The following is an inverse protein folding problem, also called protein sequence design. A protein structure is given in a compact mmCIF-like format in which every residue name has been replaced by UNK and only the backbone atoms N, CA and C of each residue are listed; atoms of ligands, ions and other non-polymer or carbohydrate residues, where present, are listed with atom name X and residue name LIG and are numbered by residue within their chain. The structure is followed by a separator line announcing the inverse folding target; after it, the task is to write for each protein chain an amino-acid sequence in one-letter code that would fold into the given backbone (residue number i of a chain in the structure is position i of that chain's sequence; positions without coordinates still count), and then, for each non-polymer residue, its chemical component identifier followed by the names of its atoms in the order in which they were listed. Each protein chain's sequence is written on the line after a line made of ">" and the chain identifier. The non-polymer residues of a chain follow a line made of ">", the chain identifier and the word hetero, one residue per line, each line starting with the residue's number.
data_IF_917465274980
#
_entry.id   IF_917465274980
#
_cell.length_a   1.000
_cell.length_b   1.000
_cell.length_c   1.000
_cell.angle_alpha   90.00
_cell.angle_beta   90.00
_cell.angle_gamma   90.00
#
_symmetry.space_group_name_H-M   'P 1'
#
loop_
_entity.id
_entity.type
_entity.pdbx_description
1 polymer ?
#
# COMPACT_ATOMS: atom_id res chain seq x y z
N UNK A 1 -68.78 -84.14 53.13
CA UNK A 1 -68.78 -83.44 52.07
C UNK A 1 -68.34 -82.83 51.91
N UNK A 2 -67.25 -82.34 51.49
CA UNK A 2 -65.93 -81.06 51.27
C UNK A 2 -65.76 -81.38 50.02
N UNK A 3 -65.82 -80.14 49.44
CA UNK A 3 -65.28 -79.85 48.35
C UNK A 3 -63.51 -78.89 48.12
N UNK A 4 -62.80 -78.77 47.30
CA UNK A 4 -61.66 -78.34 47.07
C UNK A 4 -61.44 -76.83 46.69
N UNK A 5 -60.09 -75.91 46.98
CA UNK A 5 -59.95 -75.01 46.10
C UNK A 5 -58.51 -74.98 46.25
N UNK A 6 -57.61 -74.96 45.24
CA UNK A 6 -56.70 -74.21 44.45
C UNK A 6 -55.34 -73.57 44.91
N UNK A 7 -54.18 -73.77 44.61
CA UNK A 7 -53.16 -73.47 44.72
C UNK A 7 -52.58 -71.87 44.03
N UNK A 8 -51.83 -71.50 44.64
CA UNK A 8 -51.03 -70.10 43.75
C UNK A 8 -49.19 -70.31 43.43
N UNK A 9 -49.09 -69.91 42.44
CA UNK A 9 -47.71 -70.11 42.18
C UNK A 9 -46.93 -68.53 42.41
N UNK A 10 -45.45 -69.14 42.41
CA UNK A 10 -44.45 -68.19 42.94
C UNK A 10 -44.20 -67.05 41.54
N UNK A 11 -43.75 -65.98 41.72
CA UNK A 11 -43.65 -65.25 41.30
C UNK A 11 -42.32 -64.51 41.07
N UNK A 12 -41.46 -64.55 40.40
CA UNK A 12 -39.97 -63.84 40.03
C UNK A 12 -39.37 -62.50 39.88
N UNK A 13 -38.41 -62.48 40.14
CA UNK A 13 -38.22 -61.30 39.70
C UNK A 13 -37.44 -60.69 38.37
N UNK A 14 -37.71 -59.20 37.87
CA UNK A 14 -37.25 -58.63 36.45
C UNK A 14 -36.00 -58.01 36.32
N UNK A 15 -35.11 -58.65 35.89
CA UNK A 15 -33.41 -58.02 35.99
C UNK A 15 -33.65 -57.22 34.83
N UNK A 16 -32.79 -55.82 36.10
CA UNK A 16 -32.78 -54.51 35.44
C UNK A 16 -31.97 -54.27 34.41
N UNK A 17 -31.75 -53.64 33.20
CA UNK A 17 -30.94 -53.96 32.00
C UNK A 17 -30.44 -52.69 32.19
N UNK A 18 -29.40 -51.99 32.72
CA UNK A 18 -29.27 -50.66 32.95
C UNK A 18 -27.42 -50.32 32.68
N UNK A 19 -27.46 -50.86 31.75
CA UNK A 19 -25.09 -50.88 31.60
C UNK A 19 -24.64 -50.36 30.26
N UNK A 20 -25.69 -50.54 29.21
CA UNK A 20 -25.15 -50.13 28.03
C UNK A 20 -25.41 -48.78 28.00
N UNK A 21 -26.21 -48.04 28.40
CA UNK A 21 -26.60 -46.86 27.61
C UNK A 21 -25.33 -46.18 28.28
N UNK A 22 -24.94 -46.03 29.16
CA UNK A 22 -23.66 -45.42 30.22
C UNK A 22 -22.55 -45.55 29.64
N UNK A 23 -21.95 -46.96 28.97
CA UNK A 23 -20.79 -47.29 28.52
C UNK A 23 -20.62 -46.58 27.28
N UNK A 24 -21.68 -46.28 26.43
CA UNK A 24 -21.72 -45.71 24.75
C UNK A 24 -21.60 -43.95 25.11
N UNK A 25 -21.80 -43.47 26.28
CA UNK A 25 -21.86 -42.19 27.14
C UNK A 25 -20.50 -41.67 27.18
N UNK A 26 -19.57 -42.33 28.02
CA UNK A 26 -18.26 -42.81 28.58
C UNK A 26 -17.57 -42.70 27.20
N UNK A 27 -17.71 -43.49 26.37
CA UNK A 27 -17.11 -43.63 24.49
C UNK A 27 -17.15 -42.12 23.90
N UNK A 28 -18.11 -41.66 23.67
CA UNK A 28 -18.59 -40.70 22.97
C UNK A 28 -17.57 -39.04 23.80
N UNK A 29 -17.84 -39.33 25.54
CA UNK A 29 -16.79 -38.27 26.30
C UNK A 29 -15.34 -38.33 25.94
N UNK A 30 -14.87 -39.43 25.76
CA UNK A 30 -13.40 -39.50 25.54
C UNK A 30 -12.79 -39.57 24.21
N UNK A 31 -14.39 -39.39 23.22
CA UNK A 31 -13.37 -39.22 21.80
C UNK A 31 -13.57 -37.49 21.06
N UNK A 32 -14.47 -36.93 21.97
CA UNK A 32 -14.61 -35.52 22.22
C UNK A 32 -13.52 -34.35 21.68
N UNK A 33 -12.97 -34.71 22.49
CA UNK A 33 -11.36 -33.79 22.65
C UNK A 33 -10.24 -33.85 21.58
N UNK A 34 -10.73 -35.23 20.55
CA UNK A 34 -9.43 -35.48 19.40
C UNK A 34 -10.24 -34.59 17.83
N UNK A 35 -11.93 -35.22 18.22
CA UNK A 35 -12.76 -34.75 16.84
C UNK A 35 -12.35 -32.62 16.54
N UNK A 36 -12.72 -32.62 18.10
CA UNK A 36 -12.86 -30.42 18.37
C UNK A 36 -11.39 -30.12 17.80
N UNK A 37 -10.08 -31.15 18.27
CA UNK A 37 -8.71 -30.68 17.47
C UNK A 37 -8.38 -30.18 16.21
N UNK A 38 -9.08 -31.32 15.84
CA UNK A 38 -9.37 -32.00 14.16
C UNK A 38 -10.16 -30.81 13.31
N UNK A 39 -11.23 -30.67 13.88
CA UNK A 39 -11.43 -29.34 13.45
C UNK A 39 -11.42 -27.82 13.36
N UNK A 40 -10.32 -27.42 14.60
CA UNK A 40 -10.40 -26.54 14.81
C UNK A 40 -8.82 -26.26 14.13
N UNK A 41 -8.13 -27.55 13.80
CA UNK A 41 -6.87 -27.50 12.91
C UNK A 41 -7.22 -26.96 11.54
N UNK A 42 -8.40 -27.15 11.17
CA UNK A 42 -8.74 -27.03 9.67
C UNK A 42 -9.07 -25.69 9.19
N UNK A 43 -9.98 -25.29 10.62
CA UNK A 43 -10.27 -23.74 10.04
C UNK A 43 -9.56 -22.65 10.35
N UNK A 44 -8.27 -22.83 11.30
CA UNK A 44 -7.22 -22.28 11.82
C UNK A 44 -5.92 -22.60 10.25
N UNK A 45 -5.85 -23.25 9.44
CA UNK A 45 -4.90 -23.20 8.48
C UNK A 45 -5.83 -22.41 7.67
N UNK A 46 -7.04 -22.70 7.17
CA UNK A 46 -7.72 -21.18 6.32
C UNK A 46 -7.92 -20.04 6.47
N UNK A 47 -8.07 -19.68 7.71
CA UNK A 47 -7.82 -18.37 8.28
C UNK A 47 -5.99 -18.00 7.64
N UNK A 48 -5.20 -18.63 8.57
CA UNK A 48 -4.35 -18.41 8.10
C UNK A 48 -3.72 -17.89 6.61
N UNK A 49 -4.14 -18.43 5.53
CA UNK A 49 -4.36 -18.61 4.48
C UNK A 49 -4.75 -17.41 3.62
N UNK A 50 -6.06 -16.73 4.44
CA UNK A 50 -6.44 -15.78 3.55
C UNK A 50 -6.09 -14.49 3.91
N UNK A 51 -5.61 -14.35 5.65
CA UNK A 51 -4.36 -13.16 5.90
C UNK A 51 -3.22 -13.15 5.15
N UNK A 52 -2.77 -14.20 5.18
CA UNK A 52 -1.40 -14.28 4.87
C UNK A 52 -1.72 -13.71 2.80
N UNK A 53 -2.44 -13.44 2.24
CA UNK A 53 -2.65 -13.03 1.17
C UNK A 53 -3.00 -11.47 1.20
N UNK A 54 -3.60 -11.30 1.78
CA UNK A 54 -3.92 -9.63 2.26
C UNK A 54 -2.68 -8.77 2.34
N UNK A 55 -1.99 -9.59 3.63
CA UNK A 55 -0.54 -9.24 4.29
C UNK A 55 0.27 -9.14 3.23
N UNK A 56 0.65 -10.28 2.21
CA UNK A 56 1.47 -9.98 1.21
C UNK A 56 1.04 -8.56 0.33
N UNK A 57 -0.27 -8.64 0.00
CA UNK A 57 -0.44 -7.30 -1.27
C UNK A 57 -0.45 -6.01 -0.45
N UNK A 58 0.09 -5.42 0.93
CA UNK A 58 -0.49 -4.77 1.41
C UNK A 58 1.25 -4.76 1.64
N UNK A 59 2.18 -5.92 2.08
CA UNK A 59 3.96 -5.45 2.17
C UNK A 59 4.51 -5.11 0.74
N UNK A 60 3.76 -5.36 -0.59
CA UNK A 60 4.02 -5.23 -1.51
C UNK A 60 3.95 -3.28 -1.83
N UNK A 61 2.45 -3.39 -1.48
CA UNK A 61 2.31 -1.59 -1.76
C UNK A 61 2.94 -0.81 -0.91
N UNK A 62 3.42 -1.40 0.56
CA UNK A 62 4.23 -0.42 1.44
C UNK A 62 5.84 -0.88 1.04
N UNK A 63 6.17 -1.65 0.44
CA UNK A 63 7.60 -1.80 -0.03
C UNK A 63 7.61 -1.11 -1.21
N UNK A 64 6.39 -0.85 -2.42
CA UNK A 64 6.25 0.23 -3.92
C UNK A 64 6.42 1.69 -3.11
N UNK A 65 5.60 1.46 -1.85
CA UNK A 65 5.06 3.09 -1.83
C UNK A 65 6.93 3.68 -1.09
N UNK A 66 7.45 2.83 -0.42
CA UNK A 66 8.98 3.32 0.10
C UNK A 66 9.66 3.04 -0.88
N UNK A 67 9.83 1.89 -2.10
CA UNK A 67 11.15 2.68 -3.04
C UNK A 67 10.51 4.02 -3.80
N UNK A 68 9.63 4.21 -3.83
CA UNK A 68 9.05 5.61 -4.76
C UNK A 68 9.31 6.76 -3.73
N UNK A 69 9.14 6.13 -2.79
CA UNK A 69 9.59 7.16 -1.75
C UNK A 69 11.05 8.03 -1.51
N UNK A 70 11.65 6.74 -1.82
CA UNK A 70 13.12 7.18 -1.70
C UNK A 70 13.87 7.38 -2.54
N UNK A 71 13.34 7.48 -3.75
CA UNK A 71 14.16 7.67 -5.11
C UNK A 71 13.60 9.17 -5.25
N UNK A 72 12.49 9.76 -4.68
CA UNK A 72 11.95 11.15 -4.75
C UNK A 72 12.74 11.56 -3.94
N UNK A 73 13.34 11.32 -2.44
CA UNK A 73 13.82 11.95 -1.39
C UNK A 73 15.54 11.79 -2.42
N UNK A 74 15.79 10.63 -2.40
CA UNK A 74 17.61 10.83 -3.30
C UNK A 74 17.23 11.74 -4.16
N UNK A 75 16.53 12.07 -5.04
CA UNK A 75 16.82 13.06 -6.27
C UNK A 75 16.73 14.46 -5.35
N UNK A 76 15.84 14.60 -4.54
CA UNK A 76 15.63 16.07 -3.84
C UNK A 76 17.34 16.28 -3.43
N UNK A 77 17.59 14.84 -2.47
CA UNK A 77 18.80 15.23 -2.03
C UNK A 77 20.28 15.53 -2.98
N UNK A 78 20.06 14.60 -4.24
CA UNK A 78 21.36 14.64 -5.18
C UNK A 78 20.87 16.07 -5.70
N UNK A 79 20.04 16.74 -6.28
CA UNK A 79 19.93 17.89 -7.05
C UNK A 79 20.27 18.68 -6.15
N UNK A 80 19.85 19.20 -4.60
CA UNK A 80 20.33 19.93 -3.50
C UNK A 80 21.90 19.72 -2.97
N UNK A 81 22.26 18.90 -3.55
CA UNK A 81 23.77 19.00 -2.99
C UNK A 81 24.68 19.50 -4.28
N UNK A 82 24.09 19.03 -5.90
CA UNK A 82 25.01 19.88 -7.02
C UNK A 82 24.57 21.14 -6.79
N UNK A 83 23.39 21.47 -6.26
CA UNK A 83 23.08 22.95 -6.57
C UNK A 83 23.82 23.67 -5.79
N UNK A 84 24.29 23.15 -4.66
CA UNK A 84 25.03 23.70 -3.65
C UNK A 84 26.22 23.61 -3.54
N UNK A 85 27.15 22.75 -4.40
CA UNK A 85 28.53 22.53 -4.59
C UNK A 85 29.35 23.66 -5.27
N UNK A 86 30.54 24.34 -4.93
CA UNK A 86 31.19 25.36 -5.21
C UNK A 86 31.28 24.98 -6.84
N UNK A 87 31.51 23.92 -7.10
CA UNK A 87 32.08 23.77 -8.49
C UNK A 87 30.65 23.65 -9.89
N UNK A 88 29.31 23.65 -8.99
CA UNK A 88 28.69 23.84 -10.07
C UNK A 88 27.89 25.40 -10.70
N UNK A 89 28.33 25.30 -11.92
CA UNK A 89 28.39 26.10 -12.73
C UNK A 89 26.88 25.85 -13.55
N UNK A 90 25.83 26.57 -13.49
CA UNK A 90 24.78 26.62 -14.22
C UNK A 90 24.64 26.51 -15.81
N UNK A 91 25.49 27.48 -16.13
CA UNK A 91 25.96 27.95 -17.67
C UNK A 91 26.58 26.97 -17.81
N UNK A 92 27.04 25.57 -17.75
CA UNK A 92 27.76 25.03 -17.72
C UNK A 92 26.67 23.78 -18.28
N UNK A 93 26.84 22.91 -19.62
CA UNK A 93 26.07 22.15 -20.30
C UNK A 93 26.20 21.16 -19.77
N UNK A 94 27.59 20.32 -19.43
CA UNK A 94 27.20 19.32 -19.22
C UNK A 94 26.45 19.09 -17.90
N UNK A 95 26.62 19.89 -16.58
CA UNK A 95 25.67 19.79 -15.51
C UNK A 95 24.70 19.81 -15.32
N UNK A 96 23.72 21.12 -16.00
CA UNK A 96 22.28 21.22 -16.88
C UNK A 96 22.13 19.51 -17.40
N UNK A 97 22.76 18.72 -18.20
CA UNK A 97 22.19 17.32 -18.91
C UNK A 97 22.63 16.95 -17.88
N UNK A 98 22.88 16.52 -16.74
CA UNK A 98 23.20 15.72 -15.72
C UNK A 98 21.54 15.66 -15.31
N UNK A 99 21.56 17.17 -14.42
CA UNK A 99 20.11 17.32 -13.95
C UNK A 99 19.33 17.10 -14.76
N UNK A 100 18.97 17.44 -16.16
CA UNK A 100 17.66 16.61 -16.99
C UNK A 100 17.84 15.13 -16.85
N UNK A 101 18.77 14.67 -17.19
CA UNK A 101 18.91 12.52 -17.54
C UNK A 101 18.45 12.76 -16.30
N UNK A 102 18.46 12.86 -15.23
CA UNK A 102 18.21 12.48 -13.70
C UNK A 102 16.90 12.78 -13.46
N UNK A 103 16.12 14.01 -13.67
CA UNK A 103 14.88 14.61 -13.71
C UNK A 103 14.22 13.76 -14.44
N UNK A 104 14.63 13.11 -15.86
CA UNK A 104 13.50 12.81 -16.25
C UNK A 104 13.29 11.49 -16.50
N UNK A 105 14.53 10.90 -15.82
CA UNK A 105 14.25 9.49 -14.93
C UNK A 105 13.58 9.30 -14.00
N UNK A 106 13.76 10.30 -12.91
CA UNK A 106 12.89 10.04 -11.90
C UNK A 106 11.26 10.56 -12.06
N UNK A 107 11.25 11.10 -12.83
CA UNK A 107 9.80 12.31 -13.09
C UNK A 107 9.14 10.60 -13.85
N UNK A 108 9.44 9.83 -14.66
CA UNK A 108 8.69 8.25 -14.71
C UNK A 108 8.52 7.67 -13.60
N UNK A 109 9.16 7.78 -13.17
CA UNK A 109 8.95 6.57 -11.81
C UNK A 109 8.32 7.22 -10.54
N UNK A 110 8.06 8.59 -10.30
CA UNK A 110 7.13 8.50 -9.50
C UNK A 110 5.79 8.99 -9.55
N UNK A 111 5.27 9.42 -8.66
CA UNK A 111 3.29 9.53 -8.95
C UNK A 111 3.02 10.86 -8.85
N UNK A 112 1.87 11.21 -9.42
CA UNK A 112 1.68 12.53 -10.15
C UNK A 112 1.87 13.95 -8.80
N UNK A 113 1.40 13.07 -7.39
CA UNK A 113 2.34 14.43 -6.29
C UNK A 113 3.44 14.85 -6.30
N UNK A 114 4.11 13.83 -6.52
CA UNK A 114 5.78 13.65 -5.97
C UNK A 114 6.25 15.06 -7.47
N UNK A 115 6.20 14.47 -8.49
CA UNK A 115 6.02 15.13 -9.85
C UNK A 115 5.86 16.48 -9.67
N UNK A 116 4.68 17.13 -9.19
CA UNK A 116 4.54 18.32 -9.09
C UNK A 116 5.23 18.89 -7.82
N UNK A 117 5.34 18.17 -6.66
CA UNK A 117 6.63 18.43 -5.75
C UNK A 117 8.19 18.74 -6.50
N UNK A 118 8.68 18.22 -8.02
CA UNK A 118 9.92 18.22 -8.30
C UNK A 118 10.01 19.48 -8.79
N UNK A 119 8.65 19.39 -10.28
CA UNK A 119 8.68 20.91 -10.60
C UNK A 119 8.45 21.96 -9.82
N UNK A 120 8.01 22.02 -8.43
CA UNK A 120 8.64 23.38 -7.35
C UNK A 120 9.18 23.51 -7.25
N UNK A 121 9.97 22.43 -6.93
CA UNK A 121 11.26 22.72 -6.21
C UNK A 121 12.73 23.01 -7.55
N UNK A 122 12.29 22.35 -8.58
CA UNK A 122 12.94 23.03 -9.61
C UNK A 122 12.65 24.58 -10.19
N UNK A 123 11.41 24.97 -10.11
CA UNK A 123 11.11 26.38 -10.44
C UNK A 123 11.73 27.44 -9.39
N UNK A 124 11.72 26.57 -7.98
CA UNK A 124 12.27 27.58 -7.03
C UNK A 124 13.78 27.73 -6.58
N UNK A 125 14.68 26.82 -7.72
CA UNK A 125 15.93 26.45 -7.74
C UNK A 125 16.25 27.34 -8.99
N UNK A 126 15.34 28.06 -9.63
CA UNK A 126 15.24 28.71 -11.11
C UNK A 126 15.86 28.13 -11.90
N UNK A 127 15.50 26.87 -11.90
CA UNK A 127 15.89 25.95 -12.98
C UNK A 127 14.95 26.31 -14.35
N UNK A 128 13.39 26.50 -14.05
CA UNK A 128 13.16 26.30 -14.58
C UNK A 128 11.94 27.55 -15.11
N UNK A 129 12.39 29.14 -14.98
CA UNK A 129 12.36 30.31 -15.11
C UNK A 129 12.37 30.89 -16.13
N UNK A 130 12.15 31.57 -16.88
CA UNK A 130 12.05 32.32 -18.14
C UNK A 130 12.59 33.67 -17.92
N UNK A 131 13.09 34.11 -16.90
CA UNK A 131 14.03 34.93 -16.56
C UNK A 131 15.61 35.13 -16.31
N UNK A 132 15.78 34.01 -16.58
CA UNK A 132 17.25 32.96 -16.51
C UNK A 132 17.75 33.02 -17.76
N UNK A 133 18.96 33.36 -18.16
CA UNK A 133 19.70 33.37 -19.86
C UNK A 133 19.77 31.50 -19.58
N UNK A 134 19.19 32.08 -21.68
CA UNK A 134 18.67 30.45 -21.62
C UNK A 134 19.61 29.19 -21.67
N UNK A 135 21.38 29.47 -21.53
CA UNK A 135 21.93 28.48 -21.34
C UNK A 135 21.82 28.37 -19.81
N UNK A 136 21.51 28.79 -18.70
CA UNK A 136 21.34 28.55 -17.31
C UNK A 136 20.25 27.80 -17.09
N UNK A 137 19.13 27.61 -17.99
CA UNK A 137 17.93 26.93 -18.28
C UNK A 137 17.77 25.54 -18.40
N UNK A 138 16.88 25.10 -17.52
CA UNK A 138 16.85 23.71 -17.62
C UNK A 138 15.68 23.24 -18.84
N UNK A 139 15.85 22.44 -19.72
CA UNK A 139 15.13 21.69 -21.11
C UNK A 139 14.26 20.59 -19.93
N UNK A 140 12.71 21.00 -19.72
CA UNK A 140 12.25 19.29 -19.23
C UNK A 140 11.41 19.09 -20.57
N UNK A 141 11.90 19.27 -21.97
CA UNK A 141 11.59 18.50 -23.28
C UNK A 141 11.26 17.06 -23.22
N UNK A 142 9.97 16.58 -23.19
CA UNK A 142 9.45 15.10 -23.59
C UNK A 142 9.14 15.15 -22.35
N UNK A 143 8.81 15.79 -21.18
CA UNK A 143 8.38 15.09 -20.11
C UNK A 143 6.89 14.86 -19.47
N UNK A 144 6.60 14.02 -19.33
CA UNK A 144 5.37 13.44 -18.80
C UNK A 144 5.15 14.35 -17.73
N UNK A 145 4.16 15.64 -17.47
CA UNK A 145 3.65 15.92 -16.58
C UNK A 145 1.98 15.55 -16.80
N UNK A 146 0.91 14.45 -17.47
CA UNK A 146 -0.33 14.55 -17.81
C UNK A 146 -0.99 14.26 -16.44
N UNK A 147 -2.35 15.07 -16.02
CA UNK A 147 -2.93 14.95 -14.95
C UNK A 147 -2.04 15.60 -14.02
N UNK A 148 -1.14 16.40 -14.07
CA UNK A 148 -0.43 17.63 -12.88
C UNK A 148 -1.31 18.22 -12.39
N UNK A 149 -1.16 18.21 -11.08
CA UNK A 149 -2.54 19.70 -10.30
C UNK A 149 -1.76 20.23 -9.42
N UNK A 150 -1.67 21.64 -9.96
CA UNK A 150 -1.10 22.64 -8.69
C UNK A 150 -2.46 23.18 -8.13
N UNK A 151 -2.24 23.29 -6.91
CA UNK A 151 -3.72 23.36 -5.88
C UNK A 151 -2.90 24.53 -4.77
N UNK A 152 -3.31 25.64 -4.93
CA UNK A 152 -2.90 26.98 -4.57
C UNK A 152 -3.80 27.04 -3.14
N UNK A 153 -3.66 27.93 -2.57
CA UNK A 153 -5.47 28.45 -1.94
C UNK A 153 -5.28 30.06 -2.32
N UNK A 154 -6.74 30.16 -1.52
CA UNK A 154 -6.77 31.98 -1.48
C UNK A 154 -5.74 32.62 -0.78
N UNK A 155 -5.43 31.99 0.53
CA UNK A 155 -4.47 32.52 1.47
C UNK A 155 -2.90 32.45 1.26
N UNK A 156 -2.44 31.54 0.09
CA UNK A 156 -1.34 31.26 -0.13
C UNK A 156 -1.27 30.58 -2.07
N UNK A 157 -1.37 31.41 -2.83
CA UNK A 157 -1.17 31.18 -4.28
C UNK A 157 -0.41 30.80 -4.91
N UNK A 158 0.00 29.71 -5.38
CA UNK A 158 1.59 29.33 -5.60
C UNK A 158 2.07 30.16 -7.06
N UNK A 159 2.80 30.68 -6.51
CA UNK A 159 3.62 31.80 -7.70
C UNK A 159 4.59 30.62 -8.65
N UNK A 160 3.82 30.56 -10.43
CA UNK A 160 4.88 29.68 -10.79
C UNK A 160 4.80 31.40 -12.26
N UNK A 161 5.47 32.63 -11.57
CA UNK A 161 5.10 33.79 -12.93
C UNK A 161 6.72 33.47 -13.51
N UNK A 162 6.70 33.38 -14.95
CA UNK A 162 7.68 32.96 -15.53
C UNK A 162 7.83 31.67 -16.02
N UNK A 163 7.17 30.76 -15.49
CA UNK A 163 7.58 28.94 -16.13
C UNK A 163 7.49 28.82 -16.83
N UNK A 164 8.59 27.96 -17.80
CA UNK A 164 9.46 27.46 -18.87
C UNK A 164 9.23 26.22 -18.75
N UNK A 165 8.38 25.60 -19.25
CA UNK A 165 8.54 24.34 -19.71
C UNK A 165 7.72 24.03 -21.12
N UNK A 166 9.08 24.20 -22.34
CA UNK A 166 8.46 23.86 -23.98
C UNK A 166 8.40 22.64 -23.53
N UNK A 167 7.91 22.23 -24.93
CA UNK A 167 7.51 20.70 -25.28
C UNK A 167 7.31 20.11 -24.22
N UNK A 168 7.15 20.10 -22.97
CA UNK A 168 6.24 19.31 -22.20
C UNK A 168 4.82 18.75 -22.34
N UNK A 169 4.31 17.33 -22.20
CA UNK A 169 3.02 17.11 -22.14
C UNK A 169 2.38 17.60 -20.88
N UNK A 170 1.54 17.84 -21.31
CA UNK A 170 0.73 18.74 -20.00
C UNK A 170 -0.97 18.45 -20.14
N UNK A 171 -0.98 17.51 -20.95
CA UNK A 171 -2.47 16.74 -20.74
C UNK A 171 -3.61 16.73 -19.53
N UNK A 172 -4.73 17.23 -19.18
CA UNK A 172 -5.29 17.30 -18.24
C UNK A 172 -4.23 18.06 -17.10
N UNK A 173 -3.68 18.92 -17.12
CA UNK A 173 -3.31 19.52 -16.16
C UNK A 173 -3.73 20.62 -15.79
N UNK A 174 -3.75 20.78 -14.38
CA UNK A 174 -5.26 21.98 -13.98
C UNK A 174 -3.73 22.74 -12.79
N UNK A 175 -4.55 23.57 -12.69
CA UNK A 175 -3.76 24.76 -12.60
C UNK A 175 -4.46 26.30 -11.43
N UNK A 176 -4.98 25.61 -10.07
CA UNK A 176 -6.33 26.25 -9.46
C UNK A 176 -5.26 27.15 -8.51
N UNK A 177 -5.91 28.35 -8.06
CA UNK A 177 -5.03 29.61 -7.49
C UNK A 177 -3.43 29.78 -7.36
N UNK A 178 -2.99 29.55 -9.00
CA UNK A 178 -1.55 29.93 -9.27
C UNK A 178 -1.64 30.55 -10.32
N UNK A 179 -0.77 31.70 -9.89
CA UNK A 179 -0.29 32.92 -10.43
C UNK A 179 0.64 32.75 -11.87
N UNK A 180 0.54 32.78 -12.76
CA UNK A 180 1.40 32.40 -14.20
C UNK A 180 1.76 33.60 -14.55
#
# INVERSE_FOLDING_TARGET
>A
MKTPSKSCPKASPSKSKGNSCLKVIKLLLAAFPSVVFGVFTIVFTIQQHITGIENRKQDQKQADEQNIRSTFENYIDDISSLLLDEKFNRSNSEHLLHIRVKTLTTLRNVDINRKRDMILFLYESRLLRNDVPCNERLSLQDADLDKLTFQGSSSNPIQLDNLYLPGVYLSNAVFHWCIL
#
